data_IF_001995401539
#
_entry.id   IF_001995401539
#
_cell.length_a   1.000
_cell.length_b   1.000
_cell.length_c   1.000
_cell.angle_alpha   90.00
_cell.angle_beta   90.00
_cell.angle_gamma   90.00
#
_symmetry.space_group_name_H-M   'P 1'
#
loop_
_entity.id
_entity.type
_entity.pdbx_description
1 polymer ?
#
# COMPACT_ATOMS: atom_id res chain seq x y z
N UNK A 1 4.54 -18.01 25.96
CA UNK A 1 3.47 -18.38 24.72
C UNK A 1 3.09 -19.47 25.33
N UNK A 2 1.41 -18.91 25.42
CA UNK A 2 0.29 -19.17 26.33
C UNK A 2 -0.98 -19.69 25.32
N UNK A 3 -1.93 -20.61 25.45
CA UNK A 3 -2.83 -20.78 24.44
C UNK A 3 -2.87 -20.29 23.67
N UNK A 4 -2.44 -20.90 22.07
CA UNK A 4 -2.96 -20.74 20.86
C UNK A 4 -4.02 -21.94 21.50
N UNK A 5 -5.94 -21.30 21.17
CA UNK A 5 -6.84 -21.97 21.70
C UNK A 5 -7.25 -22.67 20.13
N UNK A 6 -7.30 -24.17 20.47
CA UNK A 6 -7.43 -25.46 19.47
C UNK A 6 -8.71 -24.65 18.24
N UNK A 7 -9.41 -24.20 18.80
CA UNK A 7 -10.73 -23.06 17.66
C UNK A 7 -9.66 -22.61 16.60
N UNK A 8 -10.79 -23.59 15.82
CA UNK A 8 -9.93 -22.78 14.00
C UNK A 8 -10.50 -21.03 13.56
N UNK A 9 -9.87 -20.70 13.11
CA UNK A 9 -10.15 -19.19 13.07
C UNK A 9 -11.09 -19.39 11.92
N UNK A 10 -12.68 -18.87 11.80
CA UNK A 10 -13.75 -19.20 10.66
C UNK A 10 -14.45 -17.48 11.02
N UNK A 11 -14.02 -16.91 12.11
CA UNK A 11 -14.74 -15.38 11.46
C UNK A 11 -13.87 -14.49 11.07
N UNK A 12 -14.82 -13.53 10.02
CA UNK A 12 -13.99 -12.34 9.75
C UNK A 12 -13.27 -11.52 11.03
N UNK A 13 -12.27 -10.82 10.41
CA UNK A 13 -11.43 -9.80 11.62
C UNK A 13 -12.44 -8.53 11.47
N UNK A 14 -12.46 -8.14 12.71
CA UNK A 14 -13.21 -7.06 13.06
C UNK A 14 -12.69 -5.65 12.54
N UNK A 15 -13.08 -4.79 12.28
CA UNK A 15 -12.61 -3.45 12.15
C UNK A 15 -11.03 -3.20 12.78
N UNK A 16 -11.31 -2.98 14.27
CA UNK A 16 -10.61 -2.85 15.21
C UNK A 16 -9.28 -3.72 14.96
N UNK A 17 -9.34 -5.23 14.75
CA UNK A 17 -8.10 -5.72 14.77
C UNK A 17 -7.43 -5.44 12.53
N UNK A 18 -8.07 -5.22 12.12
CA UNK A 18 -7.64 -4.50 10.95
C UNK A 18 -6.47 -3.39 11.22
N UNK A 19 -7.39 -2.53 11.68
CA UNK A 19 -6.47 -1.18 12.31
C UNK A 19 -5.25 -1.15 12.81
N UNK A 20 -5.42 -2.32 14.04
CA UNK A 20 -4.29 -2.73 14.62
C UNK A 20 -3.11 -3.38 14.00
N UNK A 21 -3.91 -4.22 13.00
CA UNK A 21 -2.62 -4.66 12.01
C UNK A 21 -1.49 -3.82 11.00
N UNK A 22 -2.90 -2.90 10.43
CA UNK A 22 -1.88 -1.52 9.83
C UNK A 22 -1.36 -0.51 10.76
N UNK A 23 -1.64 -0.31 12.34
CA UNK A 23 -0.73 0.19 12.52
C UNK A 23 0.58 -0.72 12.99
N UNK A 24 0.57 -1.92 13.44
CA UNK A 24 1.88 -2.56 13.21
C UNK A 24 2.70 -2.64 12.25
N UNK A 25 2.17 -1.65 11.06
CA UNK A 25 2.78 -2.33 9.30
C UNK A 25 2.42 -3.70 9.09
N UNK A 26 1.48 -4.77 9.31
CA UNK A 26 0.89 -5.41 8.48
C UNK A 26 -0.13 -5.46 7.64
N UNK A 27 0.53 -5.31 6.42
CA UNK A 27 -0.42 -5.13 4.62
C UNK A 27 -0.23 -5.86 3.85
N UNK A 28 -1.07 -6.22 3.50
CA UNK A 28 -0.99 -7.32 2.18
C UNK A 28 -0.36 -6.05 0.92
N UNK A 29 0.64 -6.59 0.62
CA UNK A 29 1.55 -5.85 -0.20
C UNK A 29 2.35 -6.67 -1.19
N UNK A 30 2.11 -7.02 -2.66
CA UNK A 30 3.21 -7.60 -3.03
C UNK A 30 4.37 -6.98 -4.14
N UNK A 31 5.90 -7.22 -3.40
CA UNK A 31 6.94 -6.65 -3.77
C UNK A 31 7.20 -6.82 -5.30
N UNK A 32 6.10 -7.84 -5.97
CA UNK A 32 6.65 -8.28 -7.57
C UNK A 32 5.65 -7.05 -8.32
N UNK A 33 4.29 -6.93 -7.82
CA UNK A 33 3.22 -6.28 -8.36
C UNK A 33 3.78 -4.67 -8.47
N UNK A 34 4.72 -4.04 -7.69
CA UNK A 34 5.39 -2.92 -7.67
C UNK A 34 6.61 -3.22 -8.53
N UNK A 35 7.33 -3.86 -8.20
CA UNK A 35 8.61 -4.14 -9.25
C UNK A 35 7.92 -4.34 -11.15
N UNK A 36 7.38 -5.09 -11.09
CA UNK A 36 6.33 -5.41 -12.80
C UNK A 36 5.66 -3.58 -13.30
N UNK A 37 5.26 -3.31 -12.18
CA UNK A 37 4.56 -1.63 -12.64
C UNK A 37 5.74 -0.71 -12.56
N UNK A 38 6.43 -0.84 -12.42
CA UNK A 38 7.74 0.29 -12.40
C UNK A 38 8.38 -0.04 -13.91
N UNK A 39 8.52 -1.53 -13.86
CA UNK A 39 9.26 -1.70 -15.24
C UNK A 39 8.29 -1.47 -16.13
N UNK A 40 6.81 -1.77 -16.21
CA UNK A 40 5.49 -1.27 -17.33
C UNK A 40 5.60 0.23 -17.41
N UNK A 41 6.21 0.77 -16.15
CA UNK A 41 6.16 2.56 -16.62
C UNK A 41 7.21 2.71 -17.04
N UNK A 42 8.51 2.36 -16.78
CA UNK A 42 9.48 2.69 -17.50
C UNK A 42 9.58 2.48 -19.11
N UNK A 43 8.96 1.36 -19.38
CA UNK A 43 8.60 1.07 -20.37
C UNK A 43 7.55 2.10 -21.50
N UNK A 44 6.75 2.60 -20.92
CA UNK A 44 5.75 3.53 -21.31
C UNK A 44 6.16 4.46 -21.57
N UNK A 45 7.34 4.88 -20.14
CA UNK A 45 8.22 6.46 -20.62
C UNK A 45 9.29 6.29 -21.25
N UNK A 46 9.75 5.05 -21.82
CA UNK A 46 11.00 5.31 -23.26
C UNK A 46 9.89 5.24 -24.31
N UNK A 47 8.92 4.75 -24.75
CA UNK A 47 7.51 5.46 -25.56
C UNK A 47 7.27 6.15 -26.26
N UNK A 48 7.10 7.13 -24.63
CA UNK A 48 6.62 8.06 -24.48
C UNK A 48 7.49 9.67 -24.86
N UNK A 49 8.25 9.55 -24.11
CA UNK A 49 9.29 10.72 -24.25
C UNK A 49 10.79 10.03 -24.15
N UNK A 50 11.21 9.07 -25.05
CA UNK A 50 12.53 8.64 -25.43
C UNK A 50 12.77 9.05 -26.77
N UNK A 51 11.94 9.94 -27.80
CA UNK A 51 12.52 10.10 -29.03
C UNK A 51 13.02 11.65 -28.51
N UNK A 52 12.31 11.90 -27.79
CA UNK A 52 13.22 13.90 -26.75
C UNK A 52 13.93 13.75 -26.05
N UNK A 53 14.17 12.75 -25.34
CA UNK A 53 15.39 12.41 -24.35
C UNK A 53 16.96 12.01 -25.64
N UNK A 54 16.39 11.14 -26.68
CA UNK A 54 17.36 11.07 -27.74
C UNK A 54 17.60 12.40 -28.20
N UNK A 55 16.67 12.84 -29.15
CA UNK A 55 17.32 14.24 -29.65
C UNK A 55 18.04 15.01 -28.43
N UNK A 56 17.44 15.47 -27.03
CA UNK A 56 18.59 16.07 -26.11
C UNK A 56 19.62 15.46 -25.59
N UNK A 57 20.00 14.63 -25.58
CA UNK A 57 21.42 13.42 -25.49
C UNK A 57 22.35 13.97 -26.58
N UNK A 58 21.45 13.60 -28.02
CA UNK A 58 22.33 14.32 -29.56
C UNK A 58 22.51 15.54 -29.62
N UNK A 59 21.70 16.59 -28.85
CA UNK A 59 22.28 18.08 -28.90
C UNK A 59 23.36 18.24 -27.90
N UNK A 60 23.50 17.82 -26.78
CA UNK A 60 24.29 17.55 -25.86
C UNK A 60 25.33 17.35 -26.28
N UNK A 61 25.61 16.03 -27.17
CA UNK A 61 26.65 15.39 -27.36
C UNK A 61 27.28 16.40 -28.77
N UNK A 62 26.61 17.27 -29.74
CA UNK A 62 26.72 18.02 -30.86
C UNK A 62 27.42 18.96 -30.29
N UNK A 63 26.83 19.39 -29.29
CA UNK A 63 27.41 21.34 -28.78
C UNK A 63 28.70 20.58 -28.44
N UNK A 64 29.03 19.84 -27.57
CA UNK A 64 29.82 19.47 -26.72
C UNK A 64 31.39 19.30 -27.87
N UNK A 65 31.15 18.62 -28.49
CA UNK A 65 31.89 18.10 -29.58
C UNK A 65 32.25 19.19 -30.93
N UNK A 66 31.30 19.87 -31.19
CA UNK A 66 31.63 21.38 -32.18
C UNK A 66 31.93 22.45 -31.52
N UNK A 67 31.54 22.80 -29.72
CA UNK A 67 32.10 23.79 -29.09
C UNK A 67 32.87 23.64 -28.15
N UNK A 68 33.69 22.32 -28.18
CA UNK A 68 34.27 21.79 -26.92
C UNK A 68 35.77 22.93 -27.00
N UNK A 69 36.05 23.09 -28.54
CA UNK A 69 37.35 23.46 -28.51
C UNK A 69 37.65 25.12 -28.19
N UNK A 70 36.25 25.37 -27.64
CA UNK A 70 35.99 27.16 -27.44
C UNK A 70 36.01 27.30 -26.03
N UNK A 71 36.17 25.82 -25.12
CA UNK A 71 36.05 25.93 -23.70
C UNK A 71 37.20 26.09 -23.13
N UNK A 72 37.45 27.14 -22.51
CA UNK A 72 38.69 27.37 -21.76
C UNK A 72 38.64 26.59 -20.38
N UNK A 73 39.24 25.53 -19.77
CA UNK A 73 39.04 24.39 -19.00
C UNK A 73 40.13 25.10 -18.28
N UNK A 74 39.89 26.06 -16.73
CA UNK A 74 40.81 27.07 -16.06
C UNK A 74 40.23 26.37 -14.74
N UNK A 75 40.82 26.17 -13.83
CA UNK A 75 40.11 26.05 -12.34
C UNK A 75 39.01 26.66 -11.85
N UNK A 76 38.62 28.17 -12.37
CA UNK A 76 36.96 28.56 -12.50
C UNK A 76 36.28 28.45 -13.09
N UNK A 77 36.69 28.07 -14.36
CA UNK A 77 35.38 27.54 -15.58
C UNK A 77 34.75 26.52 -15.34
N UNK A 78 35.60 25.36 -15.12
CA UNK A 78 35.80 24.05 -15.15
C UNK A 78 34.41 22.92 -14.03
N UNK A 79 34.03 24.56 -13.06
CA UNK A 79 32.73 24.10 -12.26
C UNK A 79 31.82 23.88 -12.84
N UNK A 80 31.46 25.15 -13.49
CA UNK A 80 30.30 25.55 -14.01
C UNK A 80 30.05 25.18 -15.46
N UNK A 81 31.13 24.73 -16.61
CA UNK A 81 30.57 23.66 -17.32
C UNK A 81 30.32 21.87 -16.88
N UNK A 82 30.73 21.99 -15.61
CA UNK A 82 30.56 20.82 -15.29
C UNK A 82 29.01 20.72 -14.76
N UNK A 83 28.45 21.84 -14.11
CA UNK A 83 27.25 22.24 -13.24
C UNK A 83 26.19 21.98 -14.31
N UNK A 84 26.78 22.55 -15.77
CA UNK A 84 26.05 23.12 -16.87
C UNK A 84 25.50 21.87 -17.41
N UNK A 85 26.80 20.87 -17.58
CA UNK A 85 26.03 19.63 -18.28
C UNK A 85 25.12 18.43 -17.20
N UNK A 86 25.82 18.84 -16.33
CA UNK A 86 24.81 18.05 -14.97
C UNK A 86 23.18 18.62 -14.95
N UNK A 87 22.97 19.86 -15.08
CA UNK A 87 21.71 20.18 -15.17
C UNK A 87 20.96 19.77 -16.59
N UNK A 88 21.75 19.96 -18.34
CA UNK A 88 21.11 19.15 -19.06
C UNK A 88 20.94 18.32 -18.91
N UNK A 89 21.97 17.30 -18.29
CA UNK A 89 21.54 15.66 -18.56
C UNK A 89 20.17 15.54 -17.22
N UNK A 90 20.44 16.31 -16.69
CA UNK A 90 19.27 16.37 -15.19
C UNK A 90 17.98 16.26 -16.26
N UNK A 91 17.76 17.78 -17.19
CA UNK A 91 16.98 18.16 -17.46
C UNK A 91 16.16 16.92 -18.18
N UNK A 92 17.05 16.31 -19.04
CA UNK A 92 16.35 15.08 -20.29
C UNK A 92 16.18 14.13 -19.44
N UNK A 93 16.66 13.58 -18.08
CA UNK A 93 15.93 12.42 -17.00
C UNK A 93 15.00 12.96 -16.08
N UNK A 94 14.65 13.62 -16.19
CA UNK A 94 13.97 14.11 -15.41
C UNK A 94 12.34 14.06 -15.67
N UNK A 95 11.50 13.91 -16.78
CA UNK A 95 10.30 13.66 -17.06
C UNK A 95 10.24 12.22 -16.96
N UNK A 96 11.37 11.44 -17.47
CA UNK A 96 10.99 9.96 -16.99
C UNK A 96 11.10 9.43 -15.28
N UNK A 97 12.09 10.23 -15.11
CA UNK A 97 12.55 10.54 -13.19
C UNK A 97 10.72 10.69 -12.90
N UNK A 98 9.97 11.70 -12.78
CA UNK A 98 8.94 12.36 -12.27
C UNK A 98 8.29 10.97 -12.53
N UNK A 99 7.99 10.78 -14.06
CA UNK A 99 6.95 9.74 -14.23
C UNK A 99 7.18 8.51 -13.06
N UNK A 100 8.36 7.96 -13.80
CA UNK A 100 8.57 7.16 -12.42
C UNK A 100 8.48 6.64 -11.08
N UNK A 101 8.30 8.01 -10.37
CA UNK A 101 8.02 8.73 -9.23
C UNK A 101 6.80 8.69 -9.01
N UNK A 102 6.06 9.28 -10.14
CA UNK A 102 4.35 9.03 -9.82
C UNK A 102 3.66 7.80 -9.37
N UNK A 103 4.26 6.84 -10.64
CA UNK A 103 3.69 5.50 -10.77
C UNK A 103 4.19 4.42 -9.60
N UNK A 104 4.80 4.79 -9.11
CA UNK A 104 5.82 4.16 -7.64
C UNK A 104 5.30 4.24 -6.71
N UNK A 105 5.01 5.61 -6.81
CA UNK A 105 3.94 6.05 -5.28
C UNK A 105 2.40 5.69 -5.35
N UNK A 106 1.75 6.07 -6.61
CA UNK A 106 0.83 5.57 -6.89
C UNK A 106 0.21 3.85 -6.77
N UNK A 107 1.54 3.10 -7.23
CA UNK A 107 1.44 1.57 -7.14
C UNK A 107 1.28 1.35 -5.28
N UNK A 108 1.89 1.94 -4.62
CA UNK A 108 2.12 1.81 -2.94
C UNK A 108 1.37 2.01 -2.24
N UNK A 109 0.87 3.17 -3.25
CA UNK A 109 -0.64 3.60 -1.92
C UNK A 109 -2.08 3.28 -2.47
N UNK A 110 -1.78 2.59 -3.76
CA UNK A 110 -3.26 1.79 -3.99
C UNK A 110 -2.86 0.16 -3.44
N UNK A 111 -1.90 -0.25 -3.55
CA UNK A 111 -2.38 -1.61 -3.06
C UNK A 111 -2.03 -1.70 -1.55
N UNK A 112 -1.77 -0.93 -0.31
CA UNK A 112 -1.20 -0.18 0.99
C UNK A 112 -2.49 1.10 1.61
N UNK A 113 -2.52 1.28 0.84
CA UNK A 113 -3.42 3.14 1.24
C UNK A 113 -1.97 3.96 2.01
N UNK A 114 -2.01 5.03 2.68
CA UNK A 114 -1.65 5.52 2.90
C UNK A 114 -1.65 5.31 4.59
N UNK A 115 0.11 4.98 5.16
CA UNK A 115 -0.51 4.44 6.48
C UNK A 115 0.79 5.48 7.07
N UNK A 116 0.71 6.20 8.51
CA UNK A 116 2.19 6.58 8.72
C UNK A 116 1.93 5.64 10.36
N UNK A 117 2.84 5.01 10.22
CA UNK A 117 3.71 4.19 11.32
C UNK A 117 4.63 4.24 11.80
N UNK A 118 5.60 4.46 12.99
CA UNK A 118 6.61 4.91 13.64
C UNK A 118 7.06 3.39 14.48
N UNK A 119 5.62 2.53 14.35
CA UNK A 119 6.61 1.21 15.14
C UNK A 119 6.91 0.10 14.55
N UNK A 120 7.53 0.15 12.95
CA UNK A 120 8.14 -0.78 12.16
C UNK A 120 9.67 -0.20 12.40
N UNK A 121 10.08 0.97 12.63
CA UNK A 121 11.35 1.82 12.62
C UNK A 121 12.07 1.27 13.94
N UNK A 122 11.10 0.92 14.76
CA UNK A 122 11.63 0.47 16.33
C UNK A 122 12.39 -1.05 16.06
N UNK A 123 13.37 -1.12 16.61
CA UNK A 123 14.66 -2.47 16.58
C UNK A 123 14.11 -3.37 17.51
N UNK A 124 13.84 -4.79 16.85
CA UNK A 124 13.45 -5.85 17.56
C UNK A 124 14.36 -6.53 17.36
N UNK A 125 15.01 -7.40 18.45
CA UNK A 125 15.94 -8.38 18.15
C UNK A 125 15.61 -9.64 17.57
N UNK A 126 14.72 -10.42 17.41
CA UNK A 126 13.51 -11.09 16.20
C UNK A 126 14.49 -10.74 15.13
N UNK A 127 14.36 -9.81 14.65
CA UNK A 127 14.23 -9.15 13.31
C UNK A 127 16.21 -9.07 12.73
N UNK A 128 16.91 -8.99 13.60
CA UNK A 128 18.44 -9.17 13.85
C UNK A 128 18.96 -10.75 14.02
N UNK A 129 18.51 -11.33 14.47
CA UNK A 129 18.63 -12.86 14.90
C UNK A 129 19.57 -13.24 13.29
N UNK A 130 20.34 -13.76 13.33
CA UNK A 130 20.80 -14.46 12.39
C UNK A 130 20.28 -15.67 11.50
N UNK A 131 19.79 -16.44 13.00
CA UNK A 131 19.54 -17.86 13.09
C UNK A 131 17.96 -17.79 12.51
N UNK A 132 16.93 -16.69 12.95
CA UNK A 132 15.62 -16.19 12.56
C UNK A 132 15.92 -16.28 11.27
N UNK A 133 16.90 -15.56 10.24
CA UNK A 133 16.99 -15.50 9.36
C UNK A 133 16.81 -16.47 8.19
N UNK A 134 17.80 -17.54 8.57
CA UNK A 134 18.27 -18.71 8.04
C UNK A 134 16.83 -19.78 8.26
N UNK A 135 15.92 -19.93 9.41
CA UNK A 135 14.62 -20.60 9.61
C UNK A 135 13.71 -20.19 8.78
N UNK A 136 13.74 -18.95 8.39
CA UNK A 136 12.85 -18.18 7.42
C UNK A 136 13.53 -18.13 5.99
N UNK A 137 14.54 -18.81 5.29
CA UNK A 137 14.83 -18.57 4.20
C UNK A 137 14.68 -20.21 3.81
N UNK A 138 15.14 -21.30 4.64
CA UNK A 138 14.64 -22.60 4.56
C UNK A 138 13.51 -22.97 5.02
N UNK A 139 12.29 -22.48 5.37
CA UNK A 139 10.81 -22.19 5.42
C UNK A 139 10.19 -23.41 4.01
N UNK A 140 8.92 -23.23 4.44
CA UNK A 140 8.16 -23.74 3.38
C UNK A 140 7.97 -23.13 2.31
N UNK A 141 8.15 -21.63 3.30
CA UNK A 141 7.63 -20.48 2.58
C UNK A 141 8.23 -20.05 1.65
N UNK A 142 9.91 -19.86 1.72
CA UNK A 142 11.23 -19.65 1.27
C UNK A 142 11.06 -20.75 0.24
N UNK A 143 11.11 -21.62 0.17
CA UNK A 143 10.83 -22.91 -1.10
C UNK A 143 9.97 -22.45 -1.97
N UNK A 144 8.95 -22.28 -1.71
CA UNK A 144 7.88 -21.75 -2.50
C UNK A 144 8.17 -20.32 -3.39
N UNK A 145 8.96 -19.78 -2.74
CA UNK A 145 9.59 -18.35 -3.20
C UNK A 145 10.10 -18.69 -3.90
N UNK A 146 11.03 -19.74 -4.09
CA UNK A 146 12.25 -19.73 -4.61
C UNK A 146 12.18 -20.69 -5.95
N UNK A 147 10.87 -21.81 -5.81
CA UNK A 147 9.91 -22.25 -7.09
C UNK A 147 9.32 -21.50 -7.99
N UNK A 148 8.79 -19.96 -7.19
CA UNK A 148 8.05 -18.97 -8.22
C UNK A 148 9.35 -18.32 -8.94
N UNK A 149 10.51 -17.75 -8.20
CA UNK A 149 11.31 -17.48 -8.85
C UNK A 149 11.95 -18.32 -9.95
N UNK A 150 12.10 -19.60 -9.71
CA UNK A 150 12.71 -19.85 -10.77
C UNK A 150 11.62 -20.51 -12.13
N UNK A 151 10.93 -20.47 -11.73
CA UNK A 151 9.60 -20.35 -12.91
C UNK A 151 9.34 -19.55 -13.46
N UNK A 152 9.56 -18.32 -13.22
CA UNK A 152 9.62 -17.01 -13.77
C UNK A 152 10.83 -16.64 -14.96
N UNK A 153 11.80 -16.99 -14.16
CA UNK A 153 13.12 -16.81 -14.98
C UNK A 153 13.07 -17.67 -16.23
N UNK A 154 12.36 -19.15 -15.78
CA UNK A 154 12.22 -20.19 -16.71
C UNK A 154 11.56 -19.58 -18.02
N UNK A 155 10.28 -18.91 -17.54
CA UNK A 155 9.18 -18.25 -18.60
C UNK A 155 9.93 -17.22 -19.75
N UNK A 156 10.41 -16.47 -18.76
CA UNK A 156 11.41 -14.81 -19.26
C UNK A 156 12.51 -15.41 -20.42
N UNK A 157 12.99 -16.22 -19.88
CA UNK A 157 14.04 -17.03 -21.07
C UNK A 157 13.54 -18.11 -22.10
N UNK A 158 12.36 -18.40 -21.83
CA UNK A 158 11.69 -19.02 -23.00
C UNK A 158 10.80 -17.76 -24.00
N UNK A 159 10.15 -16.48 -23.16
CA UNK A 159 10.00 -15.60 -23.98
C UNK A 159 10.89 -15.04 -24.92
N UNK A 160 11.78 -14.79 -24.20
CA UNK A 160 12.81 -13.86 -24.86
C UNK A 160 13.79 -14.77 -25.85
N UNK A 161 13.73 -16.21 -26.02
CA UNK A 161 14.22 -16.94 -26.97
C UNK A 161 13.48 -17.23 -27.82
N UNK A 162 12.30 -17.00 -27.45
CA UNK A 162 11.48 -17.17 -29.08
C UNK A 162 11.23 -15.79 -30.10
N UNK A 163 11.30 -14.59 -29.07
CA UNK A 163 11.61 -13.56 -29.50
C UNK A 163 12.45 -12.98 -30.34
N UNK A 164 13.43 -12.97 -29.62
CA UNK A 164 15.27 -13.07 -30.51
C UNK A 164 14.93 -14.20 -31.50
N UNK A 165 14.40 -15.40 -31.54
CA UNK A 165 14.46 -16.01 -33.02
C UNK A 165 13.56 -16.09 -33.60
N UNK A 166 12.84 -15.00 -34.00
CA UNK A 166 11.75 -14.71 -34.83
C UNK A 166 11.76 -13.47 -35.10
N UNK A 167 13.07 -13.30 -34.68
CA UNK A 167 14.08 -11.66 -35.03
C UNK A 167 14.91 -11.58 -35.36
N UNK A 168 15.48 -12.79 -35.40
CA UNK A 168 16.87 -13.41 -35.97
C UNK A 168 17.19 -13.00 -37.50
N UNK A 169 16.26 -13.14 -38.26
CA UNK A 169 16.78 -12.24 -39.73
C UNK A 169 16.97 -11.05 -40.01
N UNK A 170 15.93 -10.21 -38.90
CA UNK A 170 16.08 -8.98 -38.91
C UNK A 170 17.58 -8.25 -38.41
N UNK A 171 18.28 -9.17 -37.10
CA UNK A 171 19.72 -9.02 -37.08
C UNK A 171 20.53 -9.62 -37.72
N UNK A 172 20.30 -10.17 -38.59
CA UNK A 172 21.16 -10.93 -39.46
C UNK A 172 21.17 -9.56 -40.41
N UNK A 173 20.22 -8.69 -40.60
CA UNK A 173 20.25 -8.10 -41.42
C UNK A 173 21.29 -5.98 -41.02
N UNK A 174 21.54 -6.16 -39.91
CA UNK A 174 22.41 -5.12 -39.27
C UNK A 174 23.68 -4.83 -40.34
N UNK A 175 24.56 -6.38 -41.17
CA UNK A 175 25.47 -5.91 -41.98
C UNK A 175 25.17 -5.33 -43.45
N UNK A 176 23.64 -4.89 -43.69
CA UNK A 176 23.06 -4.44 -44.39
C UNK A 176 22.81 -2.67 -44.25
N UNK A 177 22.43 -2.69 -42.93
CA UNK A 177 21.76 -1.20 -42.65
C UNK A 177 22.52 -0.04 -42.18
N UNK A 178 21.94 1.20 -42.51
CA UNK A 178 22.43 2.10 -41.88
C UNK A 178 22.74 1.89 -40.29
N UNK A 179 23.43 2.98 -39.84
CA UNK A 179 23.39 2.97 -38.43
C UNK A 179 22.03 3.91 -37.98
N UNK A 180 21.33 5.03 -38.71
CA UNK A 180 20.05 5.31 -38.19
C UNK A 180 19.18 4.22 -38.26
N UNK A 181 18.70 3.31 -39.02
CA UNK A 181 17.99 2.06 -39.41
C UNK A 181 18.14 0.91 -38.09
N UNK A 182 19.93 0.66 -38.05
CA UNK A 182 19.95 -0.08 -36.70
C UNK A 182 19.57 0.29 -35.44
N UNK A 183 19.88 1.93 -35.69
CA UNK A 183 18.95 1.93 -33.65
C UNK A 183 17.21 2.14 -34.13
N UNK A 184 16.58 2.47 -34.99
CA UNK A 184 15.19 2.27 -35.38
C UNK A 184 14.93 0.97 -35.15
N UNK A 185 15.46 0.07 -35.64
CA UNK A 185 14.82 -1.75 -35.20
C UNK A 185 15.60 -2.42 -34.31
N UNK A 186 16.71 -1.69 -33.87
CA UNK A 186 16.85 -2.34 -32.54
C UNK A 186 15.92 -1.36 -31.39
N UNK A 187 15.52 -0.31 -31.07
CA UNK A 187 14.54 0.41 -30.15
C UNK A 187 13.32 -0.50 -30.45
N UNK A 188 12.95 -0.65 -31.62
CA UNK A 188 11.64 -1.84 -31.76
C UNK A 188 11.49 -2.95 -31.43
N UNK A 189 12.46 -3.80 -31.50
CA UNK A 189 13.03 -4.93 -30.94
C UNK A 189 12.89 -4.70 -29.28
N UNK A 190 13.88 -3.80 -28.92
CA UNK A 190 13.76 -3.48 -27.21
C UNK A 190 12.37 -3.46 -26.78
N UNK A 191 11.64 -2.62 -27.39
CA UNK A 191 9.95 -2.24 -27.19
C UNK A 191 9.58 -3.72 -26.63
N UNK A 192 9.52 -3.78 -28.33
CA UNK A 192 8.25 -5.56 -28.55
C UNK A 192 8.78 -6.68 -27.48
N UNK A 193 10.09 -7.12 -27.05
CA UNK A 193 10.51 -7.65 -26.25
C UNK A 193 10.10 -7.10 -25.31
N UNK A 194 10.07 -5.99 -24.10
CA UNK A 194 9.90 -5.44 -23.31
C UNK A 194 8.38 -5.62 -23.00
N UNK A 195 7.62 -5.36 -23.84
CA UNK A 195 5.93 -5.50 -23.51
C UNK A 195 5.66 -6.65 -23.85
N UNK A 196 5.90 -7.54 -23.99
CA UNK A 196 5.94 -8.96 -24.22
C UNK A 196 6.38 -9.55 -22.75
N UNK A 197 7.15 -9.22 -22.59
CA UNK A 197 7.58 -9.51 -20.86
C UNK A 197 7.14 -8.51 -19.43
N UNK A 198 6.72 -7.40 -19.74
CA UNK A 198 5.92 -6.76 -19.07
C UNK A 198 4.45 -7.31 -18.57
N UNK A 199 4.01 -7.50 -19.89
CA UNK A 199 2.46 -8.44 -19.89
C UNK A 199 2.69 -9.36 -19.45
N UNK A 200 3.66 -10.29 -19.35
CA UNK A 200 4.04 -12.06 -18.88
C UNK A 200 3.70 -11.42 -17.46
N UNK A 201 4.81 -10.89 -16.97
CA UNK A 201 5.27 -10.68 -15.63
C UNK A 201 3.97 -10.05 -14.57
N UNK A 202 3.34 -8.85 -15.64
CA UNK A 202 2.13 -8.20 -14.61
C UNK A 202 0.75 -9.22 -14.73
N UNK A 203 0.86 -10.45 -15.41
CA UNK A 203 -0.53 -11.23 -15.33
C UNK A 203 0.50 -12.05 -13.92
N UNK A 204 1.67 -12.67 -14.26
CA UNK A 204 2.33 -13.43 -12.66
C UNK A 204 1.95 -12.58 -11.36
N UNK A 205 2.64 -11.36 -11.44
CA UNK A 205 2.24 -10.37 -10.39
C UNK A 205 0.74 -10.42 -9.94
N UNK A 206 -0.43 -10.47 -10.80
CA UNK A 206 -1.58 -10.31 -10.32
C UNK A 206 -1.84 -11.06 -9.79
N UNK A 207 -1.55 -12.31 -9.96
CA UNK A 207 -1.49 -13.87 -9.76
C UNK A 207 -1.53 -13.80 -7.93
N UNK A 208 0.20 -13.31 -7.79
CA UNK A 208 0.95 -13.35 -7.02
C UNK A 208 0.06 -12.53 -5.85
N UNK A 209 -0.10 -11.49 -6.30
CA UNK A 209 -1.26 -10.22 -5.34
C UNK A 209 -1.87 -10.52 -4.80
N UNK A 210 -2.63 -11.66 -5.46
CA UNK A 210 -3.91 -12.06 -5.13
C UNK A 210 -3.91 -12.95 -3.79
N UNK A 211 -3.02 -14.18 -4.32
CA UNK A 211 -2.20 -15.18 -3.18
C UNK A 211 -2.15 -14.55 -1.92
N UNK A 212 -1.28 -13.01 -1.97
CA UNK A 212 -0.60 -12.69 -0.94
C UNK A 212 -2.42 -11.39 0.14
N UNK A 213 -3.21 -11.23 -0.96
CA UNK A 213 -4.41 -10.66 -0.43
C UNK A 213 -4.78 -11.93 0.43
N UNK A 214 -5.05 -12.69 -0.16
CA UNK A 214 -5.97 -14.09 0.30
C UNK A 214 -4.99 -14.85 1.57
N UNK A 215 -3.95 -14.67 1.61
CA UNK A 215 -2.77 -15.04 2.93
C UNK A 215 -3.06 -14.24 4.10
N UNK A 216 -3.28 -12.45 3.39
CA UNK A 216 -3.03 -11.60 4.25
C UNK A 216 -4.88 -11.89 5.02
N UNK A 217 -5.59 -11.75 4.65
CA UNK A 217 -6.97 -12.21 5.10
C UNK A 217 -7.38 -13.03 5.85
N UNK A 218 -6.43 -14.30 5.79
CA UNK A 218 -6.95 -15.67 6.36
C UNK A 218 -6.03 -15.53 7.38
N UNK A 219 -4.95 -14.69 7.74
CA UNK A 219 -3.99 -14.60 8.87
C UNK A 219 -4.77 -13.25 9.71
N UNK A 220 -5.28 -13.05 9.32
CA UNK A 220 -6.31 -11.96 9.82
C UNK A 220 -6.91 -12.71 10.63
N UNK A 221 -8.00 -13.61 10.24
CA UNK A 221 -9.05 -14.42 10.88
C UNK A 221 -9.33 -14.97 12.07
N UNK A 222 -10.75 -14.54 13.15
CA UNK A 222 -10.26 -14.95 14.20
C UNK A 222 -11.50 -15.80 14.95
N UNK A 223 -10.81 -16.35 16.10
CA UNK A 223 -11.87 -17.06 16.71
C UNK A 223 -12.98 -16.83 16.93
N UNK A 224 -14.43 -17.36 17.39
CA UNK A 224 -15.30 -16.92 17.93
C UNK A 224 -15.34 -15.94 19.22
N UNK A 225 -14.65 -16.59 20.53
CA UNK A 225 -14.42 -16.25 21.75
C UNK A 225 -13.46 -14.83 21.06
N UNK A 226 -12.22 -14.66 20.73
CA UNK A 226 -11.64 -13.74 20.33
C UNK A 226 -12.75 -12.33 19.68
N UNK A 227 -13.80 -12.72 18.69
CA UNK A 227 -14.16 -11.79 18.48
C UNK A 227 -15.60 -11.01 19.56
N UNK A 228 -16.01 -12.33 20.12
CA UNK A 228 -16.52 -11.69 21.39
C UNK A 228 -15.91 -10.94 22.73
N UNK A 229 -14.75 -11.18 22.61
CA UNK A 229 -13.82 -10.52 23.53
C UNK A 229 -13.87 -9.12 23.22
N UNK A 230 -13.17 -8.91 21.89
CA UNK A 230 -13.10 -7.71 21.44
C UNK A 230 -14.11 -7.03 21.15
N UNK A 231 -15.49 -7.24 21.12
CA UNK A 231 -16.68 -6.67 21.03
C UNK A 231 -17.01 -6.21 22.78
N UNK A 232 -16.70 -6.81 23.48
CA UNK A 232 -17.11 -6.90 24.71
C UNK A 232 -15.77 -5.55 25.09
N UNK A 233 -15.07 -5.58 24.49
CA UNK A 233 -13.78 -4.65 25.16
C UNK A 233 -14.14 -3.00 24.41
N UNK A 234 -14.90 -3.11 23.50
CA UNK A 234 -15.07 -1.62 22.65
C UNK A 234 -16.47 -1.32 23.12
N UNK A 235 -17.57 -2.35 23.42
CA UNK A 235 -19.14 -1.69 23.65
C UNK A 235 -19.06 -2.05 24.84
N UNK A 236 -18.31 -2.57 25.82
CA UNK A 236 -18.47 -2.66 27.46
C UNK A 236 -19.24 -4.66 27.38
N UNK A 237 -19.44 -4.97 28.62
CA UNK A 237 -20.20 -6.05 29.09
C UNK A 237 -21.68 -5.94 28.88
N UNK A 238 -22.45 -6.56 27.81
CA UNK A 238 -23.98 -6.94 27.80
C UNK A 238 -24.34 -6.62 28.73
N UNK A 239 -23.91 -7.23 30.08
CA UNK A 239 -24.53 -7.32 31.28
C UNK A 239 -24.50 -6.21 32.16
N UNK A 240 -23.71 -5.23 31.97
CA UNK A 240 -23.24 -5.11 32.50
C UNK A 240 -23.42 -3.53 32.13
N UNK A 241 -23.41 -3.02 31.08
CA UNK A 241 -25.03 -2.24 29.98
C UNK A 241 -26.01 -2.50 30.21
N UNK A 242 -26.59 -3.74 30.57
CA UNK A 242 -27.98 -3.69 31.10
C UNK A 242 -28.40 -3.06 32.60
N UNK A 243 -27.48 -3.67 33.14
CA UNK A 243 -27.31 -3.59 34.96
C UNK A 243 -27.21 -1.93 34.94
N UNK A 244 -26.35 -0.80 34.03
CA UNK A 244 -26.38 0.68 34.59
C UNK A 244 -28.09 0.97 33.84
N UNK A 245 -28.42 -0.12 33.04
CA UNK A 245 -29.93 0.67 32.40
C UNK A 245 -31.03 0.82 33.58
N UNK A 246 -30.90 -1.06 34.33
CA UNK A 246 -31.70 -1.34 35.58
C UNK A 246 -31.71 -0.14 36.65
N UNK A 247 -30.54 0.27 37.19
CA UNK A 247 -30.07 1.40 38.05
C UNK A 247 -30.57 2.05 37.65
N UNK A 248 -30.08 3.08 36.59
CA UNK A 248 -30.97 4.18 36.24
C UNK A 248 -32.37 4.15 36.13
N UNK A 249 -33.28 3.57 35.53
CA UNK A 249 -34.34 3.44 36.18
C UNK A 249 -34.82 3.17 37.62
N UNK A 250 -34.23 2.78 38.27
CA UNK A 250 -34.94 2.76 39.93
C UNK A 250 -34.41 3.87 40.47
N UNK A 251 -33.24 4.68 40.12
CA UNK A 251 -32.51 6.12 40.24
C UNK A 251 -33.96 6.71 40.22
N UNK A 252 -34.25 6.80 39.49
CA UNK A 252 -35.22 7.94 38.14
C UNK A 252 -36.68 7.47 38.52
N UNK A 253 -36.69 6.26 39.17
CA UNK A 253 -38.11 6.30 40.28
C UNK A 253 -37.97 6.54 41.47
N UNK A 254 -36.99 6.55 42.27
CA UNK A 254 -36.58 7.25 43.29
C UNK A 254 -37.06 8.58 43.27
N UNK A 255 -36.20 9.37 42.38
CA UNK A 255 -36.64 10.86 42.47
C UNK A 255 -37.81 11.23 41.92
N UNK A 256 -38.45 10.64 41.07
CA UNK A 256 -39.95 10.70 41.05
C UNK A 256 -40.91 10.83 42.02
N UNK A 257 -40.52 9.46 43.20
CA UNK A 257 -40.70 9.06 44.32
C UNK A 257 -40.52 10.48 45.28
N UNK A 258 -39.26 10.58 45.48
CA UNK A 258 -39.12 12.32 46.05
C UNK A 258 -39.31 13.19 46.19
N UNK A 259 -39.67 13.85 44.74
CA UNK A 259 -40.38 14.68 44.02
C UNK A 259 -41.66 14.61 44.48
N UNK A 260 -42.72 13.38 44.38
CA UNK A 260 -44.14 13.27 44.69
C UNK A 260 -44.05 13.88 45.94
N UNK A 261 -42.89 13.59 46.92
CA UNK A 261 -42.79 14.06 48.63
C UNK A 261 -42.80 15.12 48.61
N UNK A 262 -42.41 16.08 47.56
CA UNK A 262 -42.69 17.49 47.81
C UNK A 262 -43.82 18.19 47.27
N UNK A 263 -44.85 17.40 46.70
CA UNK A 263 -45.65 18.06 46.10
C UNK A 263 -46.97 18.46 47.22
N UNK A 264 -47.80 19.21 46.49
CA UNK A 264 -48.82 19.84 47.46
C UNK A 264 -50.16 19.38 47.07
N UNK A 265 -50.16 18.94 46.05
CA UNK A 265 -51.15 17.90 45.91
C UNK A 265 -50.91 17.11 44.40
N UNK A 266 -51.54 16.02 44.56
CA UNK A 266 -51.30 14.74 43.56
C UNK A 266 -52.87 14.83 42.94
N UNK A 267 -53.41 15.13 41.41
CA UNK A 267 -54.52 15.04 41.12
C UNK A 267 -54.14 13.49 39.63
N UNK A 268 -55.35 12.34 40.28
CA UNK A 268 -55.18 10.84 39.42
C UNK A 268 -56.18 10.94 38.32
N UNK A 269 -56.19 10.69 37.56
CA UNK A 269 -57.49 9.63 37.00
C UNK A 269 -56.77 8.02 37.34
N UNK A 270 -57.47 7.31 37.56
CA UNK A 270 -57.49 6.15 38.23
C UNK A 270 -56.40 4.76 37.32
N UNK A 271 -55.95 5.17 36.62
CA UNK A 271 -55.72 4.38 35.44
C UNK A 271 -54.45 4.76 34.54
N UNK A 272 -54.35 6.17 34.26
CA UNK A 272 -53.97 6.35 32.92
C UNK A 272 -52.75 7.67 33.61
N UNK A 273 -52.97 8.83 34.33
CA UNK A 273 -52.12 9.95 34.71
C UNK A 273 -52.59 10.21 36.08
N UNK A 274 -51.19 10.67 36.44
CA UNK A 274 -51.18 11.28 37.85
C UNK A 274 -50.05 12.77 37.70
N UNK A 275 -50.68 13.46 37.90
CA UNK A 275 -49.94 14.93 37.60
C UNK A 275 -49.74 15.16 39.54
N UNK A 276 -48.56 16.16 39.50
CA UNK A 276 -48.12 15.97 41.17
C UNK A 276 -48.12 17.91 40.15
N UNK A 277 -48.38 18.65 41.72
CA UNK A 277 -48.47 20.37 41.69
C UNK A 277 -47.76 20.48 42.55
N UNK A 278 -47.09 21.32 42.72
CA UNK A 278 -46.08 21.99 43.68
C UNK A 278 -46.24 23.39 43.64
N UNK A 279 -46.46 24.53 44.85
CA UNK A 279 -47.37 26.13 44.70
C UNK A 279 -46.18 26.61 45.88
N UNK A 280 -45.79 27.43 45.86
CA UNK A 280 -45.07 28.18 47.09
C UNK A 280 -45.41 29.75 46.52
N UNK A 281 -46.58 30.19 47.41
CA UNK A 281 -46.49 31.75 47.60
C UNK A 281 -45.78 32.65 47.60
N UNK A 282 -44.76 32.76 47.66
CA UNK A 282 -43.51 33.47 48.02
C UNK A 282 -43.12 33.55 46.57
N UNK A 283 -42.43 32.47 45.66
CA UNK A 283 -41.62 31.98 44.23
C UNK A 283 -42.40 32.13 43.37
N UNK A 284 -43.73 31.42 43.09
CA UNK A 284 -44.37 31.26 42.15
C UNK A 284 -46.12 31.89 41.54
N UNK A 285 -46.05 31.93 40.22
CA UNK A 285 -47.38 33.01 40.47
C UNK A 285 -48.61 32.02 39.58
N UNK A 286 -48.43 30.77 39.74
CA UNK A 286 -49.20 29.88 39.59
C UNK A 286 -48.98 28.39 39.44
N UNK A 287 -49.51 27.11 40.14
CA UNK A 287 -48.98 25.96 40.30
C UNK A 287 -48.48 25.16 38.69
#
# INVERSE_FOLDING_TARGET
>A
MAEESFQEKTEQATPKRRDDAREKGQVARSAELSSVAILAAGLLALWGVGGWMMGGLQGVMVRTFTEGYAINLDAMSAPAHMMSWISDFALIVAPMMAFLFVVATLVNVAQVGIIFTGKPLMPKADRISPFSGLKRIFSKKGLVELAKGLFKVFVVGVVTYLTMTSEADGVLAYMHMEVTQIFGFSSDLILTLGVRLVLLLLLMAILDYAFQRFDYEQNLRMTKQEVREELKQQEGDPMVRSRIRSLQREMSQQRMMSDVGEADVVVTNPTHVAIALKYDTESMNAP
#
